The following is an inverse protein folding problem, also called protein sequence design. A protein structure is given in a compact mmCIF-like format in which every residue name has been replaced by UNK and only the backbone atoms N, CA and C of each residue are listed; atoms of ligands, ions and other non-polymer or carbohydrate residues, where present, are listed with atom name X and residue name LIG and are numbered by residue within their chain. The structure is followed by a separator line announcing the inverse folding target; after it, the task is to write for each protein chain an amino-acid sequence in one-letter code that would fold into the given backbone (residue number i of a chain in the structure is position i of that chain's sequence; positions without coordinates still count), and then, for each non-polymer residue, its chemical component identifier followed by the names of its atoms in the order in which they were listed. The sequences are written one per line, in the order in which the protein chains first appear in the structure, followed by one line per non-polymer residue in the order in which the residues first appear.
data_IF_487651938990
#
_entry.id   IF_487651938990
#
_cell.length_a   1.000
_cell.length_b   1.000
_cell.length_c   1.000
_cell.angle_alpha   90.00
_cell.angle_beta   90.00
_cell.angle_gamma   90.00
#
_symmetry.space_group_name_H-M   'P 1'
#
loop_
_entity.id
_entity.type
_entity.pdbx_description
1 polymer ?
#
# COMPACT_ATOMS: atom_id res chain seq x y z
N UNK A 1 1.95 19.74 -0.22
CA UNK A 1 2.14 18.66 -0.73
C UNK A 1 1.51 17.64 -1.70
N UNK A 2 2.19 17.05 -2.52
CA UNK A 2 1.48 16.40 -3.60
C UNK A 2 -0.13 15.16 -3.30
N UNK A 3 -0.88 15.28 -4.32
CA UNK A 3 -2.15 14.58 -3.97
C UNK A 3 -1.34 12.81 -4.76
N UNK A 4 -0.94 12.18 -3.46
CA UNK A 4 -0.40 10.75 -3.35
C UNK A 4 -1.69 9.98 -3.17
N UNK A 5 -1.69 8.89 -3.75
CA UNK A 5 -2.53 7.65 -3.72
C UNK A 5 -2.08 7.14 -2.78
N UNK A 6 -3.06 6.11 -1.93
CA UNK A 6 -2.16 5.29 -0.98
C UNK A 6 -1.10 4.31 -1.37
N UNK A 7 -1.08 3.80 -2.68
CA UNK A 7 0.05 3.01 -2.82
C UNK A 7 1.24 3.52 -2.97
N UNK A 8 1.39 5.10 -3.60
CA UNK A 8 2.16 5.58 -3.69
C UNK A 8 2.95 6.23 -2.55
N UNK A 9 1.86 6.79 -1.40
CA UNK A 9 2.51 7.34 -0.38
C UNK A 9 3.07 5.94 0.87
N UNK A 10 1.95 4.54 0.53
CA UNK A 10 2.29 3.52 1.34
C UNK A 10 4.65 2.93 0.28
N UNK A 11 4.67 3.15 -0.49
CA UNK A 11 5.87 2.86 -1.10
C UNK A 11 6.73 3.95 -0.68
N UNK A 12 6.90 5.31 -0.73
CA UNK A 12 7.00 6.51 -0.74
C UNK A 12 7.63 6.08 1.00
N UNK A 13 6.87 5.74 2.41
CA UNK A 13 7.10 5.74 3.32
C UNK A 13 7.92 4.38 4.07
N UNK A 14 8.16 3.46 2.97
CA UNK A 14 8.69 2.04 3.27
C UNK A 14 10.26 1.74 2.57
N UNK A 15 10.34 2.33 1.53
CA UNK A 15 11.32 3.29 0.82
C UNK A 15 12.39 3.87 2.07
N UNK A 16 13.08 3.22 2.84
CA UNK A 16 14.04 4.20 3.78
C UNK A 16 14.85 5.10 2.85
N UNK A 17 16.27 5.74 3.80
CA UNK A 17 16.56 6.86 3.39
C UNK A 17 17.41 6.96 2.11
N UNK A 18 17.57 5.43 2.03
CA UNK A 18 18.42 4.53 0.81
C UNK A 18 17.98 4.14 -0.77
N UNK A 19 16.35 4.14 -0.35
CA UNK A 19 16.02 4.20 -1.73
C UNK A 19 15.32 2.24 -1.83
N UNK A 20 15.77 1.74 -0.49
CA UNK A 20 16.04 -0.17 -0.34
C UNK A 20 14.60 -0.45 -0.21
N UNK A 21 13.83 -0.82 -1.05
CA UNK A 21 12.78 -2.39 -0.45
C UNK A 21 13.10 -3.28 -0.67
N UNK A 22 12.92 -4.26 0.85
CA UNK A 22 13.36 -5.42 1.00
C UNK A 22 12.33 -6.65 0.19
N UNK A 23 12.40 -6.82 -0.97
CA UNK A 23 11.38 -8.10 -1.47
C UNK A 23 11.52 -9.64 -0.84
N UNK A 24 12.63 -9.73 -0.08
CA UNK A 24 12.62 -10.57 1.25
C UNK A 24 11.33 -10.76 2.33
N UNK A 25 11.41 -9.45 2.83
CA UNK A 25 10.62 -8.74 3.76
C UNK A 25 9.04 -8.84 3.24
N UNK A 26 8.53 -9.95 3.44
CA UNK A 26 7.45 -10.78 2.52
C UNK A 26 5.88 -9.61 3.20
N UNK A 27 5.87 -9.45 4.55
CA UNK A 27 5.30 -8.73 4.97
C UNK A 27 5.04 -7.20 3.75
N UNK A 28 6.19 -6.63 3.54
CA UNK A 28 6.30 -5.34 2.85
C UNK A 28 5.61 -5.16 1.55
N UNK A 29 6.35 -6.75 0.73
CA UNK A 29 5.61 -7.21 -0.41
C UNK A 29 3.92 -7.24 -0.96
N UNK A 30 3.28 -7.90 0.24
CA UNK A 30 2.65 -8.40 0.22
C UNK A 30 1.54 -6.65 0.41
N UNK A 31 2.07 -5.70 1.57
CA UNK A 31 1.23 -4.37 1.85
C UNK A 31 1.12 -3.61 0.50
N UNK A 32 2.50 -3.49 -0.01
CA UNK A 32 2.36 -2.75 -1.15
C UNK A 32 1.47 -3.64 -2.43
N UNK A 33 1.27 -4.97 -2.62
CA UNK A 33 0.34 -5.29 -3.60
C UNK A 33 -0.96 -5.01 -3.10
N UNK A 34 -1.23 -5.35 -1.91
CA UNK A 34 -2.35 -5.12 -0.68
C UNK A 34 -2.98 -3.70 -1.25
N UNK A 35 -1.92 -2.70 -1.21
CA UNK A 35 -2.11 -1.04 -1.14
C UNK A 35 -2.90 -0.97 -2.80
N UNK A 36 -1.91 -1.66 -4.07
CA UNK A 36 -2.51 -1.40 -5.24
C UNK A 36 -4.12 -1.61 -5.55
N UNK A 37 -4.13 -2.97 -4.56
CA UNK A 37 -5.62 -3.50 -4.89
C UNK A 37 -6.69 -2.46 -4.24
N UNK A 38 -6.53 -1.59 -3.06
CA UNK A 38 -7.29 -1.30 -2.21
C UNK A 38 -7.60 -0.17 -2.88
N UNK A 39 -6.16 0.64 -3.45
CA UNK A 39 -6.60 1.74 -4.35
C UNK A 39 -7.38 1.50 -5.79
N UNK A 40 -7.59 0.13 -6.06
CA UNK A 40 -8.66 0.01 -7.28
C UNK A 40 -10.06 -0.31 -7.13
N UNK A 41 -10.11 -0.57 -5.63
CA UNK A 41 -11.58 -1.05 -5.19
C UNK A 41 -12.12 -0.08 -4.37
N UNK A 42 -11.10 1.18 -4.10
CA UNK A 42 -11.85 2.08 -3.46
C UNK A 42 -12.33 3.15 -4.61
N UNK A 43 -11.49 3.19 -5.59
CA UNK A 43 -11.58 4.00 -7.03
C UNK A 43 -12.90 3.68 -7.63
N UNK A 44 -13.34 1.61 -7.53
CA UNK A 44 -14.70 1.96 -8.02
C UNK A 44 -13.81 0.97 -9.46
N UNK A 45 -13.05 0.56 -9.33
CA UNK A 45 -12.35 0.39 -11.05
C UNK A 45 -12.66 -1.20 -10.99
N UNK A 46 -12.36 -1.97 -9.65
CA UNK A 46 -12.73 -2.95 -9.00
C UNK A 46 -13.66 -3.47 -8.64
N UNK A 47 -14.22 -4.36 -8.61
CA UNK A 47 -15.42 -4.72 -6.92
C UNK A 47 -14.67 -6.21 -6.41
N UNK A 48 -15.26 -6.20 -5.39
CA UNK A 48 -15.31 -7.45 -4.52
C UNK A 48 -16.13 -8.10 -4.32
N UNK A 49 -16.79 -8.99 -5.00
CA UNK A 49 -17.85 -10.03 -4.53
C UNK A 49 -17.41 -11.01 -4.46
N UNK A 50 -18.44 -11.54 -2.67
CA UNK A 50 -17.69 -13.27 -2.56
C UNK A 50 -16.37 -13.65 -2.14
N UNK A 51 -15.63 -12.59 -2.12
CA UNK A 51 -14.15 -12.74 -1.91
C UNK A 51 -13.46 -12.87 -3.56
N UNK A 52 -14.18 -12.60 -4.44
CA UNK A 52 -13.37 -12.25 -6.04
C UNK A 52 -13.67 -10.93 -6.21
N UNK A 53 -12.67 -10.73 -7.00
CA UNK A 53 -12.42 -9.59 -7.76
C UNK A 53 -13.12 -9.46 -9.45
N UNK A 54 -13.49 -8.69 -9.78
CA UNK A 54 -14.00 -8.40 -11.23
C UNK A 54 -13.57 -7.33 -11.69
N UNK A 55 -13.69 -6.41 -13.02
CA UNK A 55 -13.34 -4.86 -13.35
C UNK A 55 -14.30 -4.69 -13.44
N UNK A 56 -15.04 -3.17 -13.36
CA UNK A 56 -15.66 -2.55 -13.35
C UNK A 56 -15.68 -1.89 -14.27
N UNK A 57 -14.89 -1.02 -14.24
CA UNK A 57 -14.20 0.45 -15.44
C UNK A 57 -12.65 0.10 -16.28
N UNK A 58 -12.39 0.80 -17.10
CA UNK A 58 -11.13 0.86 -17.53
C UNK A 58 -10.14 1.70 -16.31
N UNK A 59 -8.75 1.17 -16.58
CA UNK A 59 -8.32 1.15 -15.64
C UNK A 59 -7.33 3.05 -16.06
N UNK A 60 -7.28 4.27 -15.56
CA UNK A 60 -7.26 5.61 -16.03
C UNK A 60 -5.94 5.77 -16.11
N UNK A 61 -5.11 6.91 -17.17
CA UNK A 61 -4.22 6.84 -17.66
C UNK A 61 -3.46 7.24 -16.44
N UNK A 62 -3.62 8.24 -15.53
CA UNK A 62 -2.63 8.47 -14.09
C UNK A 62 -2.44 7.50 -13.02
N UNK A 63 -3.21 6.70 -13.67
CA UNK A 63 -2.95 4.87 -12.65
C UNK A 63 -2.42 3.70 -13.35
N UNK A 64 -1.91 4.33 -14.11
CA UNK A 64 -1.13 3.22 -15.22
C UNK A 64 0.49 2.43 -14.05
N UNK A 65 0.45 2.83 -13.24
CA UNK A 65 1.46 2.33 -12.27
C UNK A 65 1.03 1.19 -11.63
N UNK A 66 -0.75 0.90 -11.65
CA UNK A 66 -1.61 -0.27 -11.41
C UNK A 66 -2.00 -1.32 -12.49
N UNK A 67 -1.13 -1.14 -13.36
CA UNK A 67 -1.34 -1.83 -14.70
C UNK A 67 -1.33 -3.55 -14.18
N UNK A 68 -0.08 -3.47 -13.83
CA UNK A 68 0.32 -5.43 -13.36
C UNK A 68 -0.69 -5.87 -12.33
N UNK A 69 -1.68 -5.18 -11.71
CA UNK A 69 -2.55 -5.66 -10.96
C UNK A 69 -4.03 -5.26 -11.66
N UNK A 70 -4.76 -5.10 -12.46
CA UNK A 70 -5.44 -4.28 -13.26
C UNK A 70 -5.32 -5.29 -14.24
N UNK A 71 -4.12 -5.66 -15.00
CA UNK A 71 -4.32 -6.57 -16.37
C UNK A 71 -4.38 -8.30 -15.34
N UNK A 72 -3.83 -8.66 -14.71
CA UNK A 72 -3.87 -10.00 -13.69
C UNK A 72 -5.64 -10.06 -13.36
N UNK A 73 -6.19 -9.29 -12.72
CA UNK A 73 -7.59 -9.58 -12.42
C UNK A 73 -8.47 -9.39 -14.23
N UNK A 74 -7.95 -8.78 -15.11
CA UNK A 74 -9.25 -8.37 -16.27
C UNK A 74 -8.45 -10.38 -16.90
N UNK A 75 -7.10 -10.59 -16.56
CA UNK A 75 -7.46 -11.82 -17.29
C UNK A 75 -7.73 -12.88 -16.67
N UNK A 76 -7.77 -13.30 -15.46
CA UNK A 76 -8.29 -14.07 -14.08
C UNK A 76 -9.70 -14.03 -13.76
N UNK A 77 -10.29 -12.70 -14.32
CA UNK A 77 -11.83 -12.47 -13.48
C UNK A 77 -12.35 -13.49 -13.62
N UNK A 78 -13.42 -13.99 -12.92
CA UNK A 78 -13.56 -13.27 -11.53
C UNK A 78 -12.52 -13.99 -10.61
N UNK A 79 -11.37 -13.45 -10.47
CA UNK A 79 -10.00 -14.07 -9.19
C UNK A 79 -10.55 -14.10 -7.82
N UNK A 80 -9.84 -14.90 -6.85
CA UNK A 80 -10.19 -14.63 -5.55
C UNK A 80 -8.89 -13.49 -5.26
N UNK A 81 -9.15 -13.15 -4.28
CA UNK A 81 -8.21 -11.76 -4.17
C UNK A 81 -6.96 -12.51 -3.58
N UNK A 82 -7.49 -14.17 -3.00
CA UNK A 82 -5.89 -14.50 -2.70
C UNK A 82 -4.72 -14.52 -3.84
N UNK A 83 -5.37 -14.83 -4.72
CA UNK A 83 -4.55 -14.99 -5.63
C UNK A 83 -3.82 -13.85 -6.22
N UNK A 84 -4.20 -12.53 -6.21
CA UNK A 84 -3.94 -11.75 -6.46
C UNK A 84 -2.23 -11.65 -5.66
N UNK A 85 -3.27 -11.58 -4.29
CA UNK A 85 -1.86 -11.00 -3.71
C UNK A 85 -0.25 -12.46 -3.62
N UNK A 86 -0.88 -13.41 -3.95
CA UNK A 86 -0.46 -14.97 -3.94
C UNK A 86 0.70 -14.23 -4.83
N UNK A 87 0.22 -13.89 -6.22
CA UNK A 87 1.06 -13.79 -7.72
C UNK A 87 2.09 -12.73 -7.26
N UNK A 88 2.61 -11.88 -6.71
CA UNK A 88 3.22 -10.63 -5.86
C UNK A 88 3.96 -11.41 -4.17
N UNK A 89 3.26 -12.34 -3.66
CA UNK A 89 4.39 -12.29 -2.61
C UNK A 89 5.14 -13.90 -2.46
N UNK A 90 4.37 -15.18 -3.09
CA UNK A 90 4.17 -16.57 -3.34
C UNK A 90 5.19 -17.00 -5.21
N UNK A 91 6.74 -16.09 -5.33
CA UNK A 91 7.39 -16.66 -6.86
C UNK A 91 8.42 -17.27 -6.36
N UNK A 92 8.91 -18.09 -7.20
CA UNK A 92 10.75 -18.42 -7.03
C UNK A 92 10.89 -17.00 -7.62
N UNK A 93 10.85 -16.27 -7.74
CA UNK A 93 11.73 -14.90 -9.02
C UNK A 93 10.40 -13.65 -8.16
N UNK A 94 11.64 -12.40 -7.49
CA UNK A 94 10.90 -11.26 -7.32
C UNK A 94 10.30 -10.32 -8.68
N UNK A 95 10.38 -10.89 -9.60
CA UNK A 95 9.89 -10.28 -11.48
C UNK A 95 8.56 -9.66 -10.73
N UNK A 96 7.41 -9.79 -10.24
CA UNK A 96 6.19 -9.30 -10.21
C UNK A 96 6.02 -8.18 -9.42
N UNK A 97 7.50 -8.79 -8.35
CA UNK A 97 6.84 -7.62 -7.36
C UNK A 97 7.77 -6.12 -7.59
N UNK A 98 8.92 -7.09 -8.16
CA UNK A 98 9.69 -5.60 -8.92
C UNK A 98 9.54 -4.96 -9.95
N UNK A 99 8.58 -5.68 -10.93
CA UNK A 99 7.46 -4.63 -11.81
C UNK A 99 6.43 -3.54 -11.35
N UNK A 100 5.69 -4.42 -10.38
CA UNK A 100 4.82 -3.38 -9.39
C UNK A 100 5.71 -1.99 -9.01
N UNK A 101 6.82 -2.72 -8.10
CA UNK A 101 7.62 -1.86 -7.45
C UNK A 101 8.18 -0.40 -8.42
N UNK A 102 8.15 -0.98 -9.55
CA UNK A 102 9.32 0.00 -10.43
C UNK A 102 7.95 0.93 -10.92
N UNK A 103 6.92 0.45 -11.51
CA UNK A 103 5.62 1.05 -11.89
C UNK A 103 5.71 2.24 -11.04
N UNK A 104 5.51 1.81 -9.72
CA UNK A 104 4.98 2.75 -8.96
C UNK A 104 6.00 3.76 -8.00
N UNK A 105 7.44 3.33 -8.20
CA UNK A 105 8.56 4.36 -8.03
C UNK A 105 9.00 5.24 -9.29
N UNK A 106 8.61 4.78 -10.17
CA UNK A 106 8.46 5.80 -11.73
C UNK A 106 7.64 6.54 -11.46
N UNK A 107 6.37 6.31 -11.26
CA UNK A 107 5.60 7.33 -10.88
C UNK A 107 5.61 8.24 -9.79
N UNK A 108 5.96 8.08 -8.73
CA UNK A 108 6.67 8.68 -7.47
C UNK A 108 7.93 9.69 -8.17
N UNK A 109 9.00 9.29 -9.35
CA UNK A 109 9.33 10.30 -9.76
C UNK A 109 8.94 10.90 -11.00
N UNK A 110 7.58 10.82 -11.38
CA UNK A 110 6.97 12.07 -12.25
C UNK A 110 6.41 12.78 -11.71
N UNK A 111 6.26 12.47 -10.19
CA UNK A 111 5.00 13.50 -9.44
C UNK A 111 6.35 14.27 -8.82
N UNK A 112 7.57 14.46 -8.54
CA UNK A 112 8.85 14.79 -8.17
C UNK A 112 9.07 14.65 -6.50
N UNK A 113 8.60 13.37 -6.08
CA UNK A 113 8.30 12.67 -5.21
C UNK A 113 9.23 11.79 -4.52
N UNK A 114 10.18 11.28 -5.21
CA UNK A 114 11.19 10.32 -5.37
C UNK A 114 12.10 11.14 -6.50
N UNK A 115 13.88 10.25 -6.31
CA UNK A 115 14.62 10.48 -7.42
C UNK A 115 15.16 9.06 -7.69
N UNK A 116 15.33 8.81 -9.04
CA UNK A 116 15.73 7.46 -9.74
C UNK A 116 17.17 7.32 -9.47
N UNK A 117 17.87 6.48 -8.60
CA UNK A 117 19.20 6.62 -8.56
C UNK A 117 19.69 4.69 -8.81
N UNK A 118 21.30 4.60 -9.21
CA UNK A 118 21.55 3.53 -9.64
C UNK A 118 22.35 3.08 -7.93
N UNK A 119 21.45 2.38 -7.71
CA UNK A 119 21.66 0.95 -6.58
C UNK A 119 22.56 -0.29 -6.23
N UNK A 120 22.66 -0.92 -5.53
CA UNK A 120 23.81 -2.28 -5.39
C UNK A 120 25.42 -2.13 -5.54
N UNK A 121 26.21 -3.09 -4.99
CA UNK A 121 27.41 -3.28 -5.23
C UNK A 121 28.31 -2.94 -6.24
N UNK A 122 27.47 -3.03 -7.83
CA UNK A 122 27.60 -3.07 -8.79
C UNK A 122 26.86 -2.04 -9.47
N UNK A 123 25.68 -1.23 -8.97
CA UNK A 123 25.16 -0.36 -9.70
C UNK A 123 23.94 -0.79 -10.77
N UNK A 124 24.04 -2.07 -10.64
CA UNK A 124 22.80 -2.33 -11.54
C UNK A 124 21.48 -2.62 -11.08
N UNK A 125 21.02 -2.11 -10.01
CA UNK A 125 19.59 -1.84 -9.34
C UNK A 125 19.07 -0.53 -9.17
N UNK A 126 18.15 -0.03 -9.74
CA UNK A 126 17.08 1.06 -9.97
C UNK A 126 17.02 0.48 -8.52
N UNK A 127 16.93 2.45 -7.56
CA UNK A 127 16.99 2.49 -6.35
C UNK A 127 15.54 3.81 -6.37
N UNK A 128 14.50 3.71 -5.59
CA UNK A 128 13.88 5.17 -5.67
C UNK A 128 14.26 6.04 -4.21
N UNK A 129 14.79 7.07 -4.25
CA UNK A 129 15.55 7.58 -3.36
C UNK A 129 13.68 9.04 -2.51
N UNK A 130 13.55 8.81 -1.84
CA UNK A 130 12.00 9.55 -0.97
C UNK A 130 12.82 11.10 -1.37
N UNK A 131 12.02 11.66 -1.16
CA UNK A 131 12.16 13.05 -0.85
C UNK A 131 11.67 13.31 0.16
N UNK A 132 12.18 13.99 0.94
CA UNK A 132 12.36 14.20 2.55
C UNK A 132 11.50 14.62 3.17
N UNK A 133 11.32 15.95 2.29
CA UNK A 133 9.82 17.15 2.50
C UNK A 133 8.23 16.32 2.31
N UNK A 134 8.21 15.51 1.01
CA UNK A 134 7.04 14.88 0.80
C UNK A 134 6.86 13.92 1.88
N UNK A 135 7.77 13.01 1.87
CA UNK A 135 7.73 12.07 3.00
C UNK A 135 7.26 12.55 4.65
N UNK A 136 7.92 13.46 5.06
CA UNK A 136 7.40 14.24 6.08
C UNK A 136 6.01 14.78 6.00
N UNK A 137 5.70 15.17 5.09
CA UNK A 137 4.46 15.81 4.62
C UNK A 137 3.24 14.30 5.10
N UNK A 138 3.39 13.29 4.42
CA UNK A 138 2.90 11.98 4.49
C UNK A 138 2.53 11.88 6.24
N UNK A 139 3.43 11.50 6.44
CA UNK A 139 3.69 11.53 8.07
C UNK A 139 2.86 12.64 8.92
N UNK A 140 3.30 13.69 8.88
CA UNK A 140 2.39 14.65 9.36
C UNK A 140 0.78 14.64 9.26
N UNK A 141 0.34 14.09 7.68
CA UNK A 141 -0.78 14.07 7.99
C UNK A 141 -1.54 13.16 8.90
N UNK A 142 -0.66 11.42 8.62
CA UNK A 142 -1.06 10.69 9.84
C UNK A 142 -1.84 11.17 11.03
N UNK A 143 -1.10 12.23 11.31
CA UNK A 143 -0.64 12.56 12.68
C UNK A 143 -1.62 13.74 13.06
N UNK A 144 -1.94 14.47 11.46
CA UNK A 144 -3.60 15.46 11.97
C UNK A 144 -4.54 14.76 12.13
N UNK A 145 -4.81 13.70 11.04
CA UNK A 145 -5.90 13.08 10.57
C UNK A 145 -6.33 12.18 11.94
N UNK A 146 -4.89 11.26 12.68
CA UNK A 146 -5.17 10.57 13.92
C UNK A 146 -4.68 10.51 15.10
N UNK A 147 -4.34 11.43 15.24
CA UNK A 147 -4.02 12.07 16.36
C UNK A 147 -4.30 13.22 17.03
N UNK A 148 -4.65 14.42 16.09
CA UNK A 148 -5.70 15.35 16.39
C UNK A 148 -7.27 15.29 16.39
N UNK A 149 -8.04 16.17 16.71
CA UNK A 149 -9.46 16.43 16.63
C UNK A 149 -9.84 16.69 14.93
N UNK A 150 -9.53 15.75 14.00
CA UNK A 150 -9.68 16.26 12.82
C UNK A 150 -10.90 15.22 12.05
N UNK A 151 -11.13 15.07 10.75
CA UNK A 151 -12.05 14.27 9.78
C UNK A 151 -10.61 13.60 9.30
N UNK A 152 -11.36 11.79 9.39
CA UNK A 152 -10.58 10.84 9.17
C UNK A 152 -10.58 10.42 7.23
N UNK A 153 -9.42 10.63 6.56
CA UNK A 153 -9.88 9.97 5.11
C UNK A 153 -9.89 8.43 5.09
N UNK A 154 -10.50 7.33 4.55
CA UNK A 154 -9.91 6.33 3.89
C UNK A 154 -8.75 5.67 3.51
N UNK A 155 -8.14 7.10 3.05
CA UNK A 155 -6.43 7.01 2.23
C UNK A 155 -5.66 6.76 3.72
N UNK A 156 -5.54 7.71 5.08
CA UNK A 156 -4.33 7.80 6.04
C UNK A 156 -5.47 6.74 6.65
N UNK A 157 -6.53 6.14 7.37
CA UNK A 157 -6.24 4.81 7.75
C UNK A 157 -6.09 3.40 6.98
N UNK A 158 -6.43 3.60 5.61
CA UNK A 158 -5.53 2.76 4.80
C UNK A 158 -4.16 2.51 5.01
N UNK A 159 -3.52 3.45 4.60
CA UNK A 159 -1.76 3.71 4.88
C UNK A 159 -1.75 3.25 5.85
N UNK A 160 -2.14 3.92 7.45
CA UNK A 160 -1.73 3.64 8.29
C UNK A 160 -1.59 2.19 9.05
N UNK A 161 -2.62 1.12 9.01
CA UNK A 161 -2.75 -0.11 8.77
C UNK A 161 -1.98 -0.88 8.31
N UNK A 162 -1.48 -0.31 6.60
CA UNK A 162 -0.15 -1.00 6.12
C UNK A 162 0.83 -0.95 6.62
N UNK A 163 1.45 0.52 6.98
CA UNK A 163 2.39 0.57 7.85
C UNK A 163 2.49 0.29 9.35
N UNK A 164 1.28 0.00 9.56
CA UNK A 164 1.31 -1.56 11.09
C UNK A 164 1.98 -2.49 10.79
N UNK A 165 0.96 -3.46 9.62
CA UNK A 165 1.11 -4.59 9.20
C UNK A 165 2.67 -4.43 8.82
N UNK A 166 3.18 -4.07 7.92
CA UNK A 166 4.56 -4.05 7.36
C UNK A 166 5.70 -3.88 8.56
N UNK A 167 5.43 -3.53 9.95
CA UNK A 167 6.25 -3.04 10.72
C UNK A 167 6.85 -1.55 10.65
N UNK A 168 6.46 -0.80 9.94
CA UNK A 168 7.31 0.74 9.17
C UNK A 168 6.66 1.80 10.02
N UNK A 169 5.61 1.58 10.49
CA UNK A 169 4.95 2.64 11.46
C UNK A 169 5.87 2.89 12.36
N UNK A 170 6.78 2.05 13.24
CA UNK A 170 7.91 2.31 14.13
C UNK A 170 8.88 2.85 13.46
N UNK A 171 8.93 3.61 12.20
CA UNK A 171 10.41 4.58 11.83
C UNK A 171 9.78 6.01 12.33
N UNK A 172 8.71 6.32 11.91
CA UNK A 172 7.89 8.03 12.18
C UNK A 172 7.13 8.37 13.57
N UNK A 173 6.72 6.89 14.12
CA UNK A 173 6.21 7.66 15.11
C UNK A 173 6.68 6.54 16.67
N UNK A 174 6.36 7.91 17.67
CA UNK A 174 7.16 7.37 18.68
C UNK A 174 6.35 5.95 19.67
N UNK A 175 6.66 5.31 20.53
CA UNK A 175 6.03 4.62 21.32
C UNK A 175 4.42 4.60 21.71
N UNK A 176 4.16 6.18 22.56
CA UNK A 176 3.34 6.72 22.59
C UNK A 176 2.33 7.03 21.53
N UNK A 177 2.75 7.29 20.14
CA UNK A 177 2.20 8.10 19.18
C UNK A 177 1.23 6.63 18.60
N UNK A 178 1.93 5.62 18.48
CA UNK A 178 1.71 4.44 17.98
C UNK A 178 0.63 3.86 18.75
N UNK A 179 1.12 3.95 20.47
CA UNK A 179 -0.54 3.19 21.29
C UNK A 179 -1.52 4.13 20.78
N UNK A 180 -2.00 5.60 20.59
CA UNK A 180 -2.85 6.10 20.11
C UNK A 180 -3.11 6.26 18.99
N UNK A 181 -2.43 5.96 18.32
CA UNK A 181 -2.74 5.44 16.77
C UNK A 181 -3.64 4.06 16.46
N UNK A 182 -3.10 2.94 17.51
CA UNK A 182 -4.02 2.12 17.42
C UNK A 182 -5.23 1.84 18.00
N UNK A 183 -5.05 2.99 19.08
CA UNK A 183 -5.98 3.10 20.06
C UNK A 183 -7.75 3.35 18.97
N UNK A 184 -7.22 4.55 17.92
CA UNK A 184 -8.04 5.14 17.61
C UNK A 184 -8.43 4.77 16.18
N UNK A 185 -7.31 3.70 15.72
CA UNK A 185 -7.92 2.91 14.68
C UNK A 185 -9.32 1.70 14.90
N UNK A 186 -8.76 1.13 16.20
CA UNK A 186 -9.80 0.14 16.93
C UNK A 186 -11.00 0.94 16.89
N UNK A 187 -11.24 2.27 16.95
CA UNK A 187 -12.31 3.21 17.76
C UNK A 187 -13.10 3.02 16.53
N UNK A 188 -12.36 4.04 15.69
CA UNK A 188 -13.20 3.77 13.85
C UNK A 188 -13.36 2.66 13.47
N UNK A 189 -12.84 1.73 13.73
CA UNK A 189 -13.06 0.06 13.23
C UNK A 189 -14.84 -0.12 13.65
N UNK A 190 -14.91 0.19 14.94
CA UNK A 190 -16.17 -0.11 15.84
C UNK A 190 -17.24 0.87 15.50
N UNK A 191 -17.15 2.36 14.42
CA UNK A 191 -18.06 2.93 15.07
C UNK A 191 -18.86 3.16 13.60
N UNK A 192 -20.36 2.57 13.23
CA UNK A 192 -21.35 2.58 12.29
C UNK A 192 -21.00 3.32 11.43
N UNK A 193 -20.92 4.77 11.69
CA UNK A 193 -20.68 5.75 11.18
C UNK A 193 -19.77 5.95 9.29
N UNK A 194 -18.83 4.54 9.85
CA UNK A 194 -17.38 4.74 8.78
C UNK A 194 -17.25 3.36 8.03
N UNK A 195 -17.94 3.23 7.30
CA UNK A 195 -18.88 1.93 6.69
C UNK A 195 -17.77 1.68 5.46
N UNK A 196 -17.33 2.29 5.00
CA UNK A 196 -16.17 2.18 4.19
C UNK A 196 -14.62 2.15 4.96
N UNK A 197 -14.50 2.42 5.27
CA UNK A 197 -13.13 2.40 6.18
C UNK A 197 -13.49 1.38 7.50
N UNK A 198 -14.80 0.51 7.33
CA UNK A 198 -14.72 -0.50 8.02
C UNK A 198 -14.03 -1.41 6.99
N UNK A 199 -14.54 -1.52 5.67
CA UNK A 199 -14.66 -2.28 5.17
C UNK A 199 -12.76 -2.93 4.28
N UNK A 200 -12.20 -1.49 4.36
CA UNK A 200 -10.75 -1.31 4.11
C UNK A 200 -9.64 -1.86 5.19
N UNK A 201 -10.55 -1.73 6.80
CA UNK A 201 -9.90 -2.75 7.50
C UNK A 201 -10.35 -4.39 7.96
N UNK A 202 -11.15 -4.44 7.21
CA UNK A 202 -11.57 -5.94 7.44
C UNK A 202 -10.52 -6.65 6.13
N UNK A 203 -10.39 -5.86 4.96
CA UNK A 203 -10.21 -6.49 3.80
C UNK A 203 -8.58 -6.47 4.45
N UNK A 204 -8.17 -5.60 4.85
CA UNK A 204 -6.30 -5.72 5.38
C UNK A 204 -6.44 -6.64 6.47
N UNK A 205 -7.09 -7.10 6.77
CA UNK A 205 -7.61 -8.05 8.31
C UNK A 205 -7.57 -9.25 7.80
N UNK A 206 -8.50 -9.60 6.93
CA UNK A 206 -8.88 -10.91 6.18
C UNK A 206 -7.43 -11.56 4.77
N UNK A 207 -6.72 -10.63 4.61
CA UNK A 207 -5.37 -10.89 3.52
C UNK A 207 -4.83 -11.09 4.81
N UNK A 208 -4.22 -10.62 5.35
CA UNK A 208 -3.03 -10.76 6.46
C UNK A 208 -3.49 -11.97 6.92
N UNK A 209 -4.78 -12.17 7.66
CA UNK A 209 -5.43 -13.80 7.88
C UNK A 209 -5.37 -14.55 6.86
N UNK A 210 -5.57 -14.32 5.89
CA UNK A 210 -5.71 -15.94 4.80
C UNK A 210 -3.95 -16.43 4.51
N UNK A 211 -3.12 -14.87 4.62
CA UNK A 211 -1.45 -15.66 4.61
C UNK A 211 -0.93 -15.94 5.88
N UNK A 212 -1.09 -15.92 7.02
CA UNK A 212 -1.06 -16.01 8.59
C UNK A 212 -1.23 -18.06 7.81
N UNK A 213 -2.24 -18.35 7.35
CA UNK A 213 -3.36 -20.00 7.33
C UNK A 213 -2.10 -20.63 5.96
N UNK A 214 -1.88 -19.80 5.04
CA UNK A 214 -1.07 -20.40 3.92
C UNK A 214 0.20 -20.70 4.14
N UNK A 215 1.09 -19.64 5.46
CA UNK A 215 2.27 -19.96 5.47
C UNK A 215 2.63 -21.07 6.53
N UNK A 216 1.52 -21.66 7.62
CA UNK A 216 1.20 -22.95 8.60
C UNK A 216 1.09 -24.12 7.68
#
# INVERSE_FOLDING_TARGET
MKDLSVTQQYLLCVLGKRGKFATFEIEKVMCLSTAGLLELLLDGIVELDDKKLSVKSALPNEKSYLSSIYNFIVQKQPVKFQKVIEYYSVTFTDRNINELLTAVGESLVQEGCAVREKGGIFGGKTVYIPDEKELDGVVQNIRAELLEEGGLSEDIVALTALLEKSGDLMRYFSAYEKKSIRSRLKEIKKSPQNEMIQKVSEYIDTLFMMFIVAAT
#
